data_IF_721457433316
#
_entry.id   IF_721457433316
#
_cell.length_a   1.000
_cell.length_b   1.000
_cell.length_c   1.000
_cell.angle_alpha   90.00
_cell.angle_beta   90.00
_cell.angle_gamma   90.00
#
_symmetry.space_group_name_H-M   'P 1'
#
loop_
_entity.id
_entity.type
_entity.pdbx_description
1 polymer ?
#
# COMPACT_ATOMS: atom_id res chain seq x y z
N UNK A 1 -14.38 -25.19 -17.39
CA UNK A 1 -14.46 -23.83 -17.29
C UNK A 1 -13.70 -23.58 -15.89
N UNK A 2 -13.46 -22.35 -16.16
CA UNK A 2 -12.11 -21.62 -15.73
C UNK A 2 -12.84 -20.26 -14.92
N UNK A 3 -12.79 -20.15 -13.46
CA UNK A 3 -13.22 -18.97 -12.58
C UNK A 3 -11.85 -18.76 -11.80
N UNK A 4 -11.75 -17.09 -11.86
CA UNK A 4 -10.96 -16.40 -10.80
C UNK A 4 -11.76 -16.19 -10.02
N UNK A 5 -11.09 -16.54 -8.64
CA UNK A 5 -11.93 -15.59 -7.61
C UNK A 5 -10.17 -14.16 -6.70
N UNK A 6 -10.98 -12.81 -6.57
CA UNK A 6 -9.68 -12.34 -6.12
C UNK A 6 -10.62 -11.33 -6.17
N UNK A 7 -10.12 -10.92 -4.48
CA UNK A 7 -10.49 -9.28 -4.35
C UNK A 7 -10.12 -8.44 -4.69
N UNK A 8 -9.15 -8.37 -5.59
CA UNK A 8 -7.95 -6.96 -6.00
C UNK A 8 -7.17 -7.60 -7.19
N UNK A 9 -8.68 -7.63 -8.78
CA UNK A 9 -8.00 -7.78 -9.51
C UNK A 9 -7.35 -7.01 -10.66
N UNK A 10 -6.84 -5.83 -10.17
CA UNK A 10 -5.89 -4.68 -10.44
C UNK A 10 -5.18 -4.05 -8.90
N UNK A 11 -4.22 -4.33 -8.47
CA UNK A 11 -3.75 -3.52 -7.50
C UNK A 11 -2.56 -2.40 -7.69
N UNK A 12 -1.62 -2.75 -8.91
CA UNK A 12 -0.33 -2.12 -8.99
C UNK A 12 -0.26 -1.88 -11.05
N UNK A 13 -0.26 -3.01 -11.34
CA UNK A 13 -0.98 -2.80 -12.81
C UNK A 13 -1.95 -3.66 -13.63
N UNK A 14 -2.24 -3.05 -14.73
CA UNK A 14 -3.28 -3.44 -15.69
C UNK A 14 -2.95 -4.63 -16.14
N UNK A 15 -1.24 -5.40 -16.19
CA UNK A 15 -0.55 -6.43 -16.60
C UNK A 15 -1.27 -7.72 -15.62
N UNK A 16 -1.48 -7.45 -14.29
CA UNK A 16 -2.65 -8.47 -13.11
C UNK A 16 -3.51 -8.53 -13.81
N UNK A 17 -4.71 -7.86 -14.33
CA UNK A 17 -5.90 -7.96 -15.08
C UNK A 17 -5.40 -9.13 -16.42
N UNK A 18 -4.34 -8.48 -17.36
CA UNK A 18 -4.58 -9.48 -18.31
C UNK A 18 -3.90 -10.76 -18.13
N UNK A 19 -3.26 -11.01 -16.99
CA UNK A 19 -2.59 -12.33 -16.80
C UNK A 19 -3.67 -13.55 -15.88
N UNK A 20 -4.90 -12.95 -15.42
CA UNK A 20 -5.82 -13.27 -14.95
C UNK A 20 -6.94 -13.73 -16.36
N UNK A 21 -7.19 -12.72 -16.92
CA UNK A 21 -7.72 -13.09 -18.22
C UNK A 21 -7.26 -14.05 -19.52
N UNK A 22 -5.62 -14.06 -19.42
CA UNK A 22 -4.96 -15.30 -20.34
C UNK A 22 -5.21 -16.26 -19.51
N UNK A 23 -5.02 -16.59 -18.43
CA UNK A 23 -6.03 -17.96 -17.73
C UNK A 23 -7.00 -18.02 -18.05
N UNK A 24 -8.21 -17.21 -18.15
CA UNK A 24 -9.47 -17.70 -17.99
C UNK A 24 -9.81 -17.81 -19.69
N UNK A 25 -9.65 -17.18 -20.32
CA UNK A 25 -9.64 -17.25 -21.64
C UNK A 25 -8.38 -16.63 -22.51
N UNK A 26 -7.33 -17.45 -23.05
CA UNK A 26 -6.32 -17.44 -23.71
C UNK A 26 -6.38 -16.61 -25.36
N UNK A 27 -5.96 -15.82 -25.03
CA UNK A 27 -5.98 -14.44 -26.41
C UNK A 27 -7.02 -13.47 -26.49
N UNK A 28 -8.14 -13.63 -25.46
CA UNK A 28 -9.04 -12.47 -25.72
C UNK A 28 -8.51 -11.33 -25.28
N UNK A 29 -7.85 -11.05 -24.66
CA UNK A 29 -6.71 -9.46 -24.71
C UNK A 29 -5.58 -9.47 -25.53
N UNK A 30 -6.12 -10.44 -26.29
CA UNK A 30 -4.40 -10.30 -27.26
C UNK A 30 -3.31 -10.72 -26.65
N UNK A 31 -1.99 -10.82 -27.27
CA UNK A 31 -0.42 -11.32 -26.42
C UNK A 31 -0.17 -10.18 -25.71
N UNK A 32 0.54 -10.30 -24.90
CA UNK A 32 0.90 -9.38 -23.31
C UNK A 32 1.47 -8.17 -24.44
N UNK A 33 2.41 -8.06 -25.32
CA UNK A 33 2.89 -7.39 -25.95
C UNK A 33 2.07 -6.17 -26.59
N UNK A 34 0.99 -6.71 -27.34
CA UNK A 34 -0.10 -5.94 -27.82
C UNK A 34 -1.23 -5.23 -26.93
N UNK A 35 -1.42 -5.97 -25.64
CA UNK A 35 -2.19 -5.43 -24.35
C UNK A 35 -1.68 -4.52 -23.96
N UNK A 36 -0.13 -4.57 -24.26
CA UNK A 36 0.90 -3.06 -23.26
C UNK A 36 0.89 -2.37 -24.20
N UNK A 37 1.00 -2.37 -25.35
CA UNK A 37 1.32 -0.82 -26.23
C UNK A 37 -0.06 -0.12 -26.58
N UNK A 38 -1.11 -0.98 -26.78
CA UNK A 38 -2.39 -0.52 -26.95
C UNK A 38 -3.49 -0.29 -26.32
N UNK A 39 -3.52 -1.32 -24.88
CA UNK A 39 -4.14 -0.46 -23.82
C UNK A 39 -3.00 -0.46 -22.47
N UNK A 40 -2.30 -0.78 -22.11
CA UNK A 40 -1.43 -0.28 -20.48
C UNK A 40 -0.58 0.90 -21.03
N UNK A 41 0.20 0.92 -21.66
CA UNK A 41 1.15 2.44 -21.91
C UNK A 41 -0.17 3.62 -22.49
N UNK A 42 -1.05 3.21 -23.58
CA UNK A 42 -2.26 4.82 -23.68
C UNK A 42 -2.85 4.73 -22.12
N UNK A 43 -3.10 3.66 -21.62
CA UNK A 43 -4.32 3.89 -20.56
C UNK A 43 -3.52 4.54 -18.96
N UNK A 44 -2.06 4.07 -18.72
CA UNK A 44 -1.40 4.95 -17.68
C UNK A 44 -0.52 5.83 -17.90
N UNK A 45 0.28 5.90 -18.98
CA UNK A 45 1.77 6.76 -19.64
C UNK A 45 0.89 8.23 -20.02
N UNK A 46 -0.25 7.71 -20.61
CA UNK A 46 -0.84 8.81 -21.71
C UNK A 46 -2.24 9.43 -21.12
N UNK A 47 -2.51 8.71 -19.85
CA UNK A 47 -3.86 9.49 -19.44
C UNK A 47 -4.90 8.83 -20.56
N UNK A 48 -4.59 8.15 -21.01
CA UNK A 48 -6.37 7.70 -22.67
C UNK A 48 -6.86 7.19 -21.59
N UNK A 49 -8.06 8.13 -21.36
CA UNK A 49 -9.66 7.39 -20.93
C UNK A 49 -10.76 6.38 -21.85
N UNK A 50 -10.05 6.64 -23.43
CA UNK A 50 -11.14 5.83 -24.32
C UNK A 50 -10.35 4.19 -24.14
N UNK A 51 -9.22 3.97 -24.41
CA UNK A 51 -8.15 2.75 -23.78
C UNK A 51 -9.09 2.32 -22.92
N UNK A 52 -8.95 3.02 -21.82
CA UNK A 52 -9.62 2.46 -20.25
C UNK A 52 -11.37 1.84 -20.42
N UNK A 53 -11.86 3.15 -21.19
CA UNK A 53 -13.69 2.26 -21.87
C UNK A 53 -13.52 1.64 -22.74
N UNK A 54 -12.71 1.23 -23.86
CA UNK A 54 -12.61 -0.01 -24.97
C UNK A 54 -12.35 -1.04 -23.44
N UNK A 55 -11.73 -1.47 -23.06
CA UNK A 55 -10.78 -2.51 -21.73
C UNK A 55 -12.16 -2.67 -20.72
N UNK A 56 -12.93 -1.88 -20.09
CA UNK A 56 -13.59 -1.92 -19.47
C UNK A 56 -15.37 -2.88 -20.33
N UNK A 57 -15.66 -2.02 -21.53
CA UNK A 57 -16.78 -2.76 -21.89
C UNK A 57 -16.08 -4.19 -22.38
N UNK A 58 -14.80 -4.72 -23.25
CA UNK A 58 -14.33 -5.63 -23.22
C UNK A 58 -14.35 -6.56 -21.75
N UNK A 59 -14.21 -6.73 -20.93
CA UNK A 59 -14.07 -7.22 -19.41
C UNK A 59 -15.51 -7.39 -19.01
N UNK A 60 -16.26 -6.39 -19.32
CA UNK A 60 -17.44 -6.31 -18.20
C UNK A 60 -18.77 -7.54 -18.30
N UNK A 61 -18.98 -7.92 -19.76
CA UNK A 61 -19.42 -9.10 -19.70
C UNK A 61 -19.09 -10.36 -18.94
N UNK A 62 -17.52 -10.46 -18.21
CA UNK A 62 -16.94 -11.69 -17.84
C UNK A 62 -16.62 -11.23 -16.60
N UNK A 63 -16.48 -9.81 -15.70
CA UNK A 63 -16.28 -9.32 -14.03
C UNK A 63 -18.04 -9.61 -13.69
N UNK A 64 -17.55 -10.35 -12.43
CA UNK A 64 -19.29 -9.87 -11.21
C UNK A 64 -18.20 -9.22 -10.67
N UNK A 65 -18.35 -8.45 -10.25
CA UNK A 65 -18.07 -7.31 -8.78
C UNK A 65 -19.24 -6.75 -7.77
N UNK A 66 -19.04 -6.77 -7.02
CA UNK A 66 -19.83 -6.98 -5.45
C UNK A 66 -19.02 -6.12 -4.90
N UNK A 67 -19.59 -4.61 -4.47
CA UNK A 67 -19.34 -4.34 -2.97
C UNK A 67 -19.74 -4.37 -1.73
N UNK A 68 -19.27 -4.40 -0.51
CA UNK A 68 -19.95 -4.69 0.70
C UNK A 68 -21.31 -3.79 1.04
N UNK A 69 -20.76 -2.40 0.62
CA UNK A 69 -21.94 -1.65 0.36
C UNK A 69 -22.95 -1.83 -0.53
N UNK A 70 -23.09 -2.79 -1.20
CA UNK A 70 -24.62 -2.86 -2.40
C UNK A 70 -25.09 -4.10 -1.49
N UNK A 71 -24.36 -4.74 -1.39
CA UNK A 71 -25.07 -6.23 -1.06
C UNK A 71 -25.36 -6.01 0.64
N UNK A 72 -24.53 -5.85 1.96
CA UNK A 72 -25.03 -6.04 3.04
C UNK A 72 -25.61 -4.37 3.22
N UNK A 73 -26.58 -4.19 2.89
CA UNK A 73 -27.50 -2.80 3.27
C UNK A 73 -27.50 -3.54 4.77
N UNK A 74 -27.82 -4.14 6.09
CA UNK A 74 -28.22 -4.30 7.25
C UNK A 74 -26.58 -3.94 7.89
N UNK A 75 -25.34 -3.52 7.62
CA UNK A 75 -24.56 -2.93 7.89
C UNK A 75 -24.22 -1.63 8.14
N UNK A 76 -24.01 -1.63 9.57
CA UNK A 76 -23.62 0.01 9.69
C UNK A 76 -22.07 0.58 8.77
N UNK A 77 -22.15 2.31 8.36
CA UNK A 77 -21.50 2.25 7.78
C UNK A 77 -19.85 2.12 8.83
N UNK A 78 -18.79 2.30 8.34
CA UNK A 78 -17.45 1.92 8.52
C UNK A 78 -16.99 3.19 8.92
N UNK A 79 -16.96 3.34 10.30
CA UNK A 79 -15.89 4.63 10.80
C UNK A 79 -14.78 4.46 10.50
N UNK A 80 -14.01 5.54 10.48
CA UNK A 80 -12.31 5.28 10.17
C UNK A 80 -12.24 6.14 10.12
N UNK A 81 -10.85 6.14 11.94
CA UNK A 81 -10.26 7.58 12.36
C UNK A 81 -8.86 7.45 12.37
N UNK A 82 -8.23 8.41 11.63
CA UNK A 82 -6.69 8.64 12.24
C UNK A 82 -6.46 9.25 13.39
N UNK A 83 -5.73 8.07 14.16
CA UNK A 83 -4.81 8.65 15.30
C UNK A 83 -3.64 9.36 15.36
N UNK A 84 -3.17 10.52 15.75
CA UNK A 84 -1.68 11.09 15.41
C UNK A 84 -1.18 11.14 16.82
N UNK A 85 0.34 10.53 16.65
CA UNK A 85 0.80 10.72 17.86
C UNK A 85 1.92 11.31 17.38
N UNK A 86 3.17 12.12 18.79
CA UNK A 86 3.99 12.86 18.02
C UNK A 86 5.10 11.93 19.47
N UNK A 87 6.37 11.65 18.82
CA UNK A 87 7.37 11.01 19.12
C UNK A 87 7.95 12.28 19.87
N UNK A 88 8.74 11.47 21.01
CA UNK A 88 9.28 12.32 22.19
C UNK A 88 10.03 11.70 23.05
N UNK A 89 11.36 11.76 23.53
CA UNK A 89 12.31 11.84 24.32
C UNK A 89 13.35 11.14 23.37
N UNK A 90 14.10 9.87 23.48
CA UNK A 90 15.06 9.29 23.01
C UNK A 90 14.05 8.98 21.62
N UNK A 91 13.29 8.24 21.19
CA UNK A 91 12.50 8.24 20.15
C UNK A 91 12.38 9.26 18.95
N UNK A 92 12.31 10.49 19.43
CA UNK A 92 12.60 11.73 18.66
C UNK A 92 13.56 11.93 18.37
N UNK A 93 14.92 12.15 18.99
CA UNK A 93 16.50 12.22 18.60
C UNK A 93 16.66 11.12 17.93
N UNK A 94 16.33 10.16 17.74
CA UNK A 94 16.85 8.98 17.13
C UNK A 94 16.12 9.00 15.23
N UNK A 95 14.52 9.65 15.43
CA UNK A 95 13.93 9.94 14.35
C UNK A 95 14.80 11.18 13.64
N UNK A 96 14.88 12.57 14.22
CA UNK A 96 16.04 13.64 13.54
C UNK A 96 17.15 13.39 13.37
N UNK A 97 17.94 12.39 14.38
CA UNK A 97 19.53 12.06 13.51
C UNK A 97 19.43 11.33 12.31
N UNK A 98 18.30 10.45 12.15
CA UNK A 98 18.21 9.46 10.66
C UNK A 98 17.69 10.38 9.89
N UNK A 99 16.88 11.37 9.96
CA UNK A 99 16.29 12.30 8.95
C UNK A 99 17.25 13.61 8.45
N UNK A 100 18.47 13.50 9.52
CA UNK A 100 19.50 14.54 9.04
C UNK A 100 20.76 13.29 8.34
N UNK A 101 20.76 12.57 8.57
CA UNK A 101 21.98 11.82 7.43
C UNK A 101 21.41 11.44 6.22
N UNK A 102 19.86 11.20 6.29
CA UNK A 102 19.25 10.71 4.90
C UNK A 102 19.39 12.14 4.09
N UNK A 103 19.05 13.31 4.94
CA UNK A 103 19.36 14.83 3.88
C UNK A 103 20.66 15.23 3.40
N UNK A 104 21.99 14.44 4.27
CA UNK A 104 23.12 14.80 3.88
C UNK A 104 23.16 14.01 2.80
N UNK A 105 22.63 12.61 2.44
CA UNK A 105 23.27 11.56 1.55
C UNK A 105 22.38 12.05 0.53
N UNK A 106 21.17 12.88 0.44
CA UNK A 106 20.61 13.36 -0.74
C UNK A 106 21.06 14.52 -1.33
N UNK A 107 21.80 15.10 -0.28
CA UNK A 107 22.07 16.31 -0.72
C UNK A 107 23.71 16.21 -1.80
N UNK A 108 24.17 14.95 -1.48
CA UNK A 108 25.61 14.85 -2.14
C UNK A 108 25.32 13.92 -3.44
N UNK A 109 23.90 13.67 -3.94
CA UNK A 109 23.57 13.16 -4.95
C UNK A 109 23.79 13.69 -6.21
N UNK A 110 24.46 13.28 -7.32
CA UNK A 110 23.77 13.71 -8.85
C UNK A 110 22.76 13.01 -9.21
N UNK A 111 22.07 13.54 -10.41
CA UNK A 111 20.75 12.88 -10.86
C UNK A 111 20.94 11.56 -11.23
N UNK A 112 22.26 10.84 -11.96
CA UNK A 112 22.39 9.60 -12.68
C UNK A 112 22.50 9.07 -10.91
N UNK A 113 23.59 9.65 -9.46
CA UNK A 113 23.71 8.36 -8.44
C UNK A 113 22.55 8.11 -7.90
N UNK A 114 20.81 9.10 -7.98
CA UNK A 114 19.73 9.50 -7.55
C UNK A 114 18.83 7.95 -7.99
N UNK A 115 19.22 7.74 -9.09
CA UNK A 115 18.46 6.44 -10.30
C UNK A 115 19.28 5.38 -9.64
N UNK A 116 20.65 5.47 -9.64
CA UNK A 116 21.21 4.21 -9.04
C UNK A 116 21.01 3.63 -7.67
N UNK A 117 20.76 4.94 -6.57
CA UNK A 117 20.68 4.42 -5.01
C UNK A 117 19.16 4.64 -4.71
N UNK A 118 18.47 4.65 -5.68
CA UNK A 118 16.23 4.08 -4.86
C UNK A 118 16.31 2.97 -4.19
N UNK A 119 17.01 1.59 -4.14
CA UNK A 119 17.36 0.97 -3.50
C UNK A 119 17.57 1.65 -2.15
N UNK A 120 18.73 1.86 -2.24
CA UNK A 120 19.22 2.59 -0.50
C UNK A 120 18.19 3.47 0.10
N UNK A 121 17.58 4.28 -0.91
CA UNK A 121 16.47 5.53 -0.18
C UNK A 121 15.54 4.92 0.49
N UNK A 122 15.09 3.91 0.21
CA UNK A 122 13.70 3.07 0.11
C UNK A 122 14.27 2.32 1.70
N UNK A 123 15.65 1.61 1.66
CA UNK A 123 16.00 1.01 2.56
C UNK A 123 16.09 2.28 4.16
N UNK A 124 16.93 3.65 3.92
CA UNK A 124 16.51 4.63 4.94
C UNK A 124 15.01 4.76 5.33
N UNK A 125 14.31 5.25 3.91
CA UNK A 125 12.84 5.36 4.63
C UNK A 125 12.39 4.62 5.22
N UNK A 126 12.50 2.93 5.13
CA UNK A 126 11.79 2.00 5.82
C UNK A 126 12.50 1.71 7.40
N UNK A 127 13.60 2.16 7.48
CA UNK A 127 14.27 2.43 8.85
C UNK A 127 13.72 3.38 9.67
N UNK A 128 13.47 4.55 9.07
CA UNK A 128 12.81 5.89 9.65
C UNK A 128 10.93 5.76 9.77
N UNK A 129 10.82 4.78 9.18
CA UNK A 129 9.29 4.56 9.14
C UNK A 129 9.19 3.43 10.87
N UNK A 130 10.67 1.93 10.61
CA UNK A 130 10.62 1.36 12.07
C UNK A 130 10.73 2.28 13.13
N UNK A 131 11.57 3.44 13.32
CA UNK A 131 11.88 4.01 14.52
C UNK A 131 10.83 4.83 14.82
N UNK A 132 9.75 5.17 13.89
CA UNK A 132 8.35 5.67 13.76
C UNK A 132 7.40 5.14 14.95
N UNK A 133 7.89 3.69 14.52
CA UNK A 133 6.59 2.69 14.88
C UNK A 133 7.66 2.22 16.15
N UNK A 134 8.38 1.89 16.47
CA UNK A 134 9.26 1.25 17.66
C UNK A 134 10.83 0.91 17.20
N UNK A 135 11.35 2.03 17.81
CA UNK A 135 13.25 2.06 17.93
C UNK A 135 13.86 0.47 18.03
N UNK A 136 13.15 -0.49 18.99
CA UNK A 136 13.74 -1.58 18.96
C UNK A 136 13.96 -2.55 17.86
N UNK A 137 13.01 -2.04 17.22
CA UNK A 137 12.90 -2.92 15.47
C UNK A 137 14.22 -2.89 15.29
N UNK A 138 15.15 -1.86 15.55
CA UNK A 138 16.53 -1.74 14.69
C UNK A 138 17.73 -1.51 15.70
N UNK A 139 17.40 -0.71 16.84
CA UNK A 139 18.61 -0.97 18.21
C UNK A 139 17.83 -1.99 19.40
N UNK A 140 18.44 -2.71 19.06
CA UNK A 140 18.50 -3.89 20.14
C UNK A 140 18.41 -3.62 22.08
N UNK A 141 19.34 -2.58 21.71
CA UNK A 141 19.67 -1.84 23.07
C UNK A 141 18.53 -0.67 23.34
N UNK A 142 17.49 -0.51 22.74
CA UNK A 142 16.35 0.65 23.13
C UNK A 142 15.85 -0.31 23.87
N UNK A 143 15.27 0.56 25.38
CA UNK A 143 14.80 0.49 25.78
C UNK A 143 13.70 1.33 26.55
N UNK A 144 13.89 2.70 25.73
CA UNK A 144 12.83 3.71 26.08
C UNK A 144 11.53 3.83 25.60
N UNK A 145 10.36 4.23 26.01
CA UNK A 145 8.89 4.34 25.39
C UNK A 145 8.64 4.37 23.71
N UNK A 146 7.95 3.72 23.14
CA UNK A 146 7.88 3.95 22.19
C UNK A 146 6.44 4.43 21.90
N UNK A 147 5.67 5.87 21.58
CA UNK A 147 4.87 6.69 21.40
C UNK A 147 3.72 6.10 20.47
N UNK A 148 4.05 5.12 20.04
CA UNK A 148 2.94 4.21 18.79
C UNK A 148 2.34 3.53 19.18
N UNK A 149 3.53 2.89 20.04
CA UNK A 149 3.37 1.48 20.63
C UNK A 149 1.92 1.60 21.91
N UNK A 150 2.67 2.60 22.89
CA UNK A 150 1.82 3.08 23.98
C UNK A 150 0.78 3.37 23.57
N UNK A 151 0.13 4.58 22.67
CA UNK A 151 -0.98 4.72 22.30
C UNK A 151 -1.53 4.04 21.88
N UNK A 152 -1.15 2.51 20.89
CA UNK A 152 -2.22 1.79 21.05
C UNK A 152 -2.21 0.27 21.96
N UNK A 153 -1.66 0.56 23.03
CA UNK A 153 -2.15 -0.27 24.24
C UNK A 153 -2.86 0.48 24.90
N UNK A 154 -2.81 1.57 24.96
CA UNK A 154 -4.02 2.12 25.92
C UNK A 154 -5.07 2.42 25.16
N UNK A 155 -5.57 2.54 23.66
CA UNK A 155 -6.41 2.43 22.94
C UNK A 155 -7.01 0.83 22.99
N UNK A 156 -6.00 -0.57 23.03
CA UNK A 156 -6.56 -1.65 23.23
C UNK A 156 -7.13 -1.42 24.68
N UNK A 157 -6.45 -0.78 26.09
CA UNK A 157 -7.11 -1.09 27.21
C UNK A 157 -8.59 -0.71 27.74
N UNK A 158 -8.61 0.41 26.96
CA UNK A 158 -10.06 0.82 27.26
C UNK A 158 -10.70 0.37 26.31
N UNK A 159 -10.52 -0.12 24.84
CA UNK A 159 -11.89 -0.79 24.11
C UNK A 159 -12.07 -1.85 25.13
N UNK A 160 -11.26 -2.58 25.68
CA UNK A 160 -11.47 -4.01 26.55
C UNK A 160 -12.24 -3.59 27.96
N UNK A 161 -11.28 -2.37 28.07
CA UNK A 161 -12.61 -1.80 29.45
C UNK A 161 -13.65 -1.68 29.19
N UNK A 162 -13.83 -1.62 28.09
CA UNK A 162 -15.75 -1.02 27.78
C UNK A 162 -16.39 -2.29 26.94
N UNK A 163 -15.83 -3.08 27.18
CA UNK A 163 -16.42 -4.47 26.47
C UNK A 163 -16.34 -4.55 25.04
N UNK A 164 -15.51 -3.86 24.66
CA UNK A 164 -15.75 -4.07 22.98
C UNK A 164 -14.63 -5.66 22.34
N UNK A 165 -14.91 -5.59 20.99
CA UNK A 165 -14.32 -6.82 20.74
C UNK A 165 -12.92 -6.15 19.76
N UNK A 166 -11.94 -6.54 20.01
CA UNK A 166 -10.42 -5.92 18.94
C UNK A 166 -10.31 -7.14 18.38
N UNK A 167 -9.84 -7.00 16.36
CA UNK A 167 -9.38 -7.45 15.70
C UNK A 167 -8.05 -6.75 14.92
N UNK A 168 -7.38 -7.30 15.48
CA UNK A 168 -6.07 -6.72 14.21
C UNK A 168 -5.46 -7.19 12.59
N UNK A 169 -6.05 -6.58 11.78
CA UNK A 169 -5.71 -6.78 10.45
C UNK A 169 -4.26 -6.52 10.30
N UNK A 170 -3.85 -7.92 9.96
CA UNK A 170 -2.37 -7.23 9.24
C UNK A 170 -2.24 -6.89 8.04
#
# INVERSE_FOLDING_TARGET
FRLALTGTPVENRLSELWSIFDYLMPGFLYSYKKFREEVEIPAVQNSDEDAMKRLQKMIRPFVLRRLKKEVLTDLPDKLEENMFVQLTGEQQKLYDAHVKRMMLMLDKQSEEEFKTSKITILAELTKLRQICCDPSLIFADYKADSAKVDMCLNMISNAVESGHKIDRKS
#
